data_IF_158476400650
#
_entry.id   IF_158476400650
#
_cell.length_a   1.000
_cell.length_b   1.000
_cell.length_c   1.000
_cell.angle_alpha   90.00
_cell.angle_beta   90.00
_cell.angle_gamma   90.00
#
_symmetry.space_group_name_H-M   'P 1'
#
loop_
_entity.id
_entity.type
_entity.pdbx_description
1 polymer ?
#
# COMPACT_ATOMS: atom_id res chain seq x y z
N UNK A 1 5.61 4.78 14.42
CA UNK A 1 4.95 4.03 13.54
C UNK A 1 3.78 3.58 13.67
N UNK A 2 2.75 3.37 13.40
CA UNK A 2 1.04 3.08 13.89
C UNK A 2 0.93 1.94 12.56
N UNK A 3 0.32 0.79 13.28
CA UNK A 3 -0.45 -0.11 12.05
C UNK A 3 -2.13 -0.73 12.91
N UNK A 4 -3.14 -0.45 12.31
CA UNK A 4 -4.22 -0.61 12.60
C UNK A 4 -4.79 -1.35 11.84
N UNK A 5 -5.72 -2.69 12.33
CA UNK A 5 -6.13 -3.82 11.25
C UNK A 5 -7.75 -4.09 11.73
N UNK A 6 -8.25 -3.27 10.80
CA UNK A 6 -9.87 -4.16 11.68
C UNK A 6 -10.81 -4.08 10.41
N UNK A 7 -11.80 -4.76 11.02
CA UNK A 7 -12.85 -6.10 9.97
C UNK A 7 -14.33 -5.34 9.95
N UNK A 8 -15.03 -5.38 9.02
CA UNK A 8 -15.99 -5.19 9.06
C UNK A 8 -17.41 -6.35 8.43
N UNK A 9 -18.33 -6.47 9.28
CA UNK A 9 -19.09 -8.13 9.21
C UNK A 9 -18.63 -8.66 8.90
N UNK A 10 -17.90 -9.09 10.42
CA UNK A 10 -17.47 -10.18 11.10
C UNK A 10 -15.84 -9.93 11.58
N UNK A 11 -15.06 -11.13 11.63
CA UNK A 11 -14.06 -11.09 12.65
C UNK A 11 -12.83 -11.48 11.92
N UNK A 12 -11.41 -11.10 12.14
CA UNK A 12 -10.75 -12.01 11.38
C UNK A 12 -9.94 -13.09 12.46
N UNK A 13 -9.92 -13.91 12.15
CA UNK A 13 -8.60 -14.59 12.91
C UNK A 13 -7.90 -14.42 13.61
N UNK A 14 -6.89 -15.16 14.31
CA UNK A 14 -5.48 -14.67 14.89
C UNK A 14 -4.71 -14.94 13.43
N UNK A 15 -4.98 -15.93 13.11
CA UNK A 15 -3.85 -16.60 12.22
C UNK A 15 -3.61 -15.12 11.08
N UNK A 16 -4.85 -14.82 10.61
CA UNK A 16 -5.46 -13.79 9.59
C UNK A 16 -4.98 -12.28 9.95
N UNK A 17 -5.00 -11.85 11.57
CA UNK A 17 -4.90 -10.73 11.69
C UNK A 17 -2.96 -10.41 12.08
N UNK A 18 -2.17 -11.64 12.41
CA UNK A 18 -0.70 -11.82 12.56
C UNK A 18 -0.04 -11.55 10.80
N UNK A 19 -1.03 -12.62 10.21
CA UNK A 19 -0.63 -11.69 8.72
C UNK A 19 -1.28 -10.45 8.26
N UNK A 20 -1.07 -10.33 8.34
CA UNK A 20 -1.46 -8.91 7.97
C UNK A 20 -0.76 -8.02 8.15
N UNK A 21 -0.56 -8.48 9.65
CA UNK A 21 0.37 -7.64 10.63
C UNK A 21 1.61 -7.40 10.29
N UNK A 22 1.89 -8.76 10.02
CA UNK A 22 3.35 -9.17 8.95
C UNK A 22 4.07 -8.65 8.28
N UNK A 23 2.51 -8.31 7.15
CA UNK A 23 2.95 -7.91 5.96
C UNK A 23 3.06 -6.27 6.10
N UNK A 24 2.03 -5.66 7.18
CA UNK A 24 2.20 -4.54 7.01
C UNK A 24 3.27 -3.61 7.61
N UNK A 25 4.43 -4.98 8.50
CA UNK A 25 5.60 -4.39 9.30
C UNK A 25 6.50 -4.92 8.37
N UNK A 26 6.35 -5.18 7.13
CA UNK A 26 7.17 -5.62 5.92
C UNK A 26 7.27 -4.44 5.70
N UNK A 27 6.13 -3.94 4.71
CA UNK A 27 6.26 -2.37 4.07
C UNK A 27 6.99 -1.45 4.73
N UNK A 28 6.47 -1.51 6.47
CA UNK A 28 7.52 -0.73 7.23
C UNK A 28 8.80 -0.45 7.59
N UNK A 29 8.98 -1.47 7.12
CA UNK A 29 10.54 -2.32 6.98
C UNK A 29 10.95 -1.20 5.77
N UNK A 30 10.45 -1.71 4.96
CA UNK A 30 10.93 -1.40 3.69
C UNK A 30 11.24 0.19 2.75
N UNK A 31 10.28 0.92 3.77
CA UNK A 31 9.76 2.26 2.83
C UNK A 31 10.09 3.32 4.34
N UNK A 32 11.15 3.66 5.09
CA UNK A 32 11.47 4.01 6.44
C UNK A 32 10.41 5.44 6.54
N UNK A 33 9.98 5.85 5.21
CA UNK A 33 9.48 7.12 5.96
C UNK A 33 7.92 7.36 6.03
N UNK A 34 7.14 5.58 6.07
CA UNK A 34 6.14 5.94 6.35
C UNK A 34 5.83 5.78 7.47
N UNK A 35 4.58 6.32 7.92
CA UNK A 35 3.86 7.04 9.36
C UNK A 35 2.66 6.17 9.74
N UNK A 36 2.33 5.87 8.80
CA UNK A 36 1.17 4.65 9.53
C UNK A 36 0.52 3.85 8.42
N UNK A 37 -0.09 2.45 8.80
CA UNK A 37 -1.32 1.89 7.73
C UNK A 37 -1.77 1.48 8.80
N UNK A 38 -3.27 1.57 7.96
CA UNK A 38 -4.53 1.35 8.01
C UNK A 38 -5.17 0.33 7.05
N UNK A 39 -5.57 -0.95 7.85
CA UNK A 39 -5.70 -2.00 7.34
C UNK A 39 -7.70 -2.43 7.52
N UNK A 40 -8.24 -2.26 6.60
CA UNK A 40 -9.69 -2.92 6.58
C UNK A 40 -10.25 -3.40 5.57
N UNK A 41 -11.12 -4.64 6.24
CA UNK A 41 -11.06 -5.88 5.65
C UNK A 41 -12.52 -5.67 5.82
N UNK A 42 -13.20 -6.04 5.00
CA UNK A 42 -14.77 -6.60 4.53
C UNK A 42 -14.96 -7.58 4.46
N UNK A 43 -15.79 -8.54 5.08
CA UNK A 43 -15.90 -10.06 5.34
C UNK A 43 -17.48 -10.49 4.60
N UNK A 44 -17.88 -9.26 4.33
CA UNK A 44 -19.49 -8.73 4.02
C UNK A 44 -20.09 -10.25 3.05
N UNK A 45 -19.63 -10.73 1.88
CA UNK A 45 -20.16 -11.73 1.17
C UNK A 45 -18.68 -12.59 0.81
N UNK A 46 -19.00 -13.68 -0.35
CA UNK A 46 -18.19 -13.95 -0.28
C UNK A 46 -16.71 -13.88 -1.35
N UNK A 47 -17.15 -12.81 -1.87
CA UNK A 47 -16.25 -12.06 -2.11
C UNK A 47 -15.65 -10.59 -1.17
N UNK A 48 -14.16 -10.96 -0.45
CA UNK A 48 -13.95 -10.13 0.81
C UNK A 48 -13.19 -9.18 -0.04
N UNK A 49 -13.25 -7.88 0.62
CA UNK A 49 -12.16 -6.68 -0.01
C UNK A 49 -11.56 -6.60 1.17
N UNK A 50 -9.99 -5.92 0.39
CA UNK A 50 -8.94 -5.59 1.42
C UNK A 50 -8.33 -3.95 1.18
N UNK A 51 -8.30 -3.34 1.91
CA UNK A 51 -7.69 -1.82 1.45
C UNK A 51 -6.72 -1.37 2.90
N UNK A 52 -5.72 -1.41 2.29
CA UNK A 52 -4.72 -0.61 3.13
C UNK A 52 -4.38 0.69 2.79
N UNK A 53 -4.53 1.71 3.52
CA UNK A 53 -4.49 3.21 3.79
C UNK A 53 -3.05 3.12 3.75
N UNK A 54 -1.88 3.64 3.67
CA UNK A 54 -0.72 3.49 3.97
C UNK A 54 -0.42 5.57 3.84
N UNK A 55 -0.09 6.04 4.83
CA UNK A 55 0.59 7.70 5.28
C UNK A 55 2.14 7.40 5.21
N UNK A 56 2.52 8.52 4.62
CA UNK A 56 4.12 8.77 4.33
C UNK A 56 4.12 10.11 4.86
N UNK A 57 5.21 10.40 5.14
CA UNK A 57 5.60 11.81 5.50
C UNK A 57 5.26 12.64 4.52
N UNK A 58 5.41 13.72 4.81
CA UNK A 58 4.83 15.35 3.94
C UNK A 58 3.68 15.34 3.38
N UNK A 59 2.86 14.29 4.26
CA UNK A 59 1.52 13.82 3.71
C UNK A 59 0.70 13.50 2.11
N UNK A 60 2.18 12.41 2.51
CA UNK A 60 1.73 11.54 1.41
C UNK A 60 1.08 10.37 1.28
N UNK A 61 -0.02 10.26 0.87
CA UNK A 61 -1.16 8.93 1.24
C UNK A 61 -0.83 7.63 -0.13
N UNK A 62 -1.21 6.63 0.34
CA UNK A 62 -1.22 5.46 -1.06
C UNK A 62 -2.45 4.70 -0.66
N UNK A 63 -2.67 4.48 -1.21
CA UNK A 63 -3.73 3.24 -1.31
C UNK A 63 -3.82 1.94 -1.95
N UNK A 64 -4.04 0.80 -1.12
CA UNK A 64 -4.52 -0.50 -2.05
C UNK A 64 -5.39 -0.77 -2.09
N UNK A 65 -6.40 -1.36 -2.94
CA UNK A 65 -7.12 -2.29 -2.68
C UNK A 65 -7.24 -3.54 -3.71
N UNK A 66 -8.07 -4.53 -2.67
CA UNK A 66 -8.61 -5.38 -3.67
C UNK A 66 -8.89 -6.60 -3.30
N UNK A 67 -10.00 -7.46 -4.12
CA UNK A 67 -11.18 -8.10 -4.03
C UNK A 67 -10.80 -9.80 -4.27
N UNK A 68 -11.50 -10.10 -3.58
CA UNK A 68 -10.88 -12.08 -3.59
C UNK A 68 -12.07 -12.35 -2.76
N UNK A 69 -12.03 -14.21 -3.25
CA UNK A 69 -12.65 -14.82 -1.45
C UNK A 69 -11.92 -16.08 -1.16
N UNK A 70 -10.51 -15.12 -1.40
CA UNK A 70 -9.60 -15.37 -0.12
C UNK A 70 -8.92 -14.44 0.64
N UNK A 71 -9.44 -13.70 1.91
CA UNK A 71 -8.18 -12.61 2.30
C UNK A 71 -7.02 -12.46 2.24
N UNK A 72 -6.29 -13.72 2.34
CA UNK A 72 -4.84 -13.50 2.41
C UNK A 72 -4.74 -13.33 1.20
N UNK A 73 -5.11 -14.08 -0.34
CA UNK A 73 -4.62 -13.63 -1.29
C UNK A 73 -5.49 -12.07 -2.24
N UNK A 74 -6.15 -11.71 -1.49
CA UNK A 74 -6.37 -10.01 -1.41
C UNK A 74 -5.31 -8.85 -1.10
N UNK A 75 -4.43 -9.63 0.47
CA UNK A 75 -3.65 -8.75 1.16
C UNK A 75 -2.35 -8.87 0.01
N UNK A 76 -2.12 -10.13 -0.20
CA UNK A 76 -0.97 -10.12 -1.30
C UNK A 76 -1.10 -9.40 -2.60
N UNK A 77 -2.43 -9.37 -3.59
CA UNK A 77 -2.40 -8.29 -4.33
C UNK A 77 -2.54 -6.70 -3.95
N UNK A 78 -2.95 -6.78 -2.76
CA UNK A 78 -2.90 -5.44 -2.37
C UNK A 78 -1.47 -4.48 -1.69
N UNK A 79 -0.63 -5.87 -1.31
CA UNK A 79 0.66 -5.64 -0.77
C UNK A 79 1.66 -5.03 -2.25
N UNK A 80 1.70 -5.85 -3.54
CA UNK A 80 1.94 -6.21 -4.79
C UNK A 80 1.99 -4.90 -5.45
N UNK A 81 0.46 -4.04 -5.21
CA UNK A 81 0.17 -2.85 -5.63
C UNK A 81 0.76 -1.49 -4.68
N UNK A 82 0.95 -2.01 -3.70
CA UNK A 82 1.46 -1.53 -2.69
C UNK A 82 2.89 -0.70 -3.26
N UNK A 83 3.43 -1.93 -3.36
CA UNK A 83 4.69 -2.12 -3.58
C UNK A 83 5.60 -1.05 -4.64
N UNK A 84 4.89 -1.44 -5.51
CA UNK A 84 4.82 -0.50 -7.05
C UNK A 84 4.48 0.74 -6.95
N UNK A 85 3.76 1.40 -5.75
CA UNK A 85 3.73 2.55 -5.91
C UNK A 85 4.36 3.32 -5.11
N UNK A 86 5.07 2.42 -3.68
CA UNK A 86 6.32 3.05 -2.90
C UNK A 86 7.48 3.41 -3.73
N UNK A 87 7.87 1.95 -4.75
CA UNK A 87 8.94 1.62 -5.62
C UNK A 87 8.99 3.44 -6.44
N UNK A 88 7.58 3.56 -7.19
CA UNK A 88 8.13 4.29 -7.73
C UNK A 88 8.14 6.03 -7.14
N UNK A 89 7.41 5.78 -6.00
CA UNK A 89 7.84 7.10 -5.06
C UNK A 89 8.97 7.43 -4.12
N UNK A 90 9.62 6.54 -4.47
CA UNK A 90 11.29 6.48 -3.64
C UNK A 90 12.07 6.48 -4.59
N UNK A 91 11.64 6.53 -6.06
CA UNK A 91 12.69 6.74 -6.95
C UNK A 91 12.80 7.95 -7.86
N UNK A 92 11.28 8.67 -7.60
CA UNK A 92 11.32 9.95 -8.24
C UNK A 92 11.55 10.81 -6.97
N UNK A 93 11.60 10.73 -5.92
CA UNK A 93 12.08 11.41 -4.71
C UNK A 93 13.57 11.69 -4.91
N UNK A 94 14.30 10.36 -4.89
CA UNK A 94 16.13 10.51 -4.79
C UNK A 94 16.01 10.79 -6.47
N UNK A 95 14.85 10.43 -7.50
CA UNK A 95 15.99 11.51 -8.92
C UNK A 95 15.75 13.05 -8.47
N UNK A 96 14.66 13.43 -8.00
CA UNK A 96 14.30 15.14 -7.76
C UNK A 96 15.04 15.33 -7.05
N UNK A 97 16.08 14.92 -5.80
CA UNK A 97 17.32 15.21 -5.21
C UNK A 97 18.58 15.10 -6.13
N UNK A 98 18.62 14.50 -6.52
CA UNK A 98 19.92 14.18 -7.25
C UNK A 98 20.21 14.58 -8.51
N UNK A 99 19.16 14.93 -9.21
CA UNK A 99 19.58 16.19 -10.33
C UNK A 99 18.32 17.25 -10.48
N UNK A 100 19.12 17.63 -10.89
CA UNK A 100 18.35 19.22 -11.47
C UNK A 100 18.08 19.30 -12.83
N UNK A 101 18.33 18.45 -13.21
CA UNK A 101 18.03 18.86 -14.83
C UNK A 101 16.75 18.81 -15.28
N UNK A 102 16.28 19.28 -15.35
CA UNK A 102 14.64 19.56 -15.70
C UNK A 102 14.03 18.78 -17.04
N UNK A 103 14.78 18.77 -18.00
CA UNK A 103 15.08 18.18 -18.82
C UNK A 103 14.04 16.93 -18.55
N UNK A 104 14.30 16.19 -18.17
CA UNK A 104 13.47 14.85 -18.16
C UNK A 104 12.64 14.66 -17.44
N UNK A 105 11.88 15.75 -17.15
CA UNK A 105 10.79 15.37 -16.52
C UNK A 105 9.93 14.95 -17.47
N UNK A 106 9.88 15.38 -18.59
CA UNK A 106 8.83 15.31 -19.23
C UNK A 106 8.47 13.79 -19.18
N UNK A 107 7.58 13.72 -19.27
CA UNK A 107 7.34 12.85 -19.12
C UNK A 107 6.94 11.90 -18.79
N UNK A 108 7.66 11.24 -18.54
CA UNK A 108 6.71 10.32 -17.92
C UNK A 108 5.88 9.58 -16.97
N UNK A 109 5.49 10.74 -16.81
CA UNK A 109 5.24 10.57 -15.83
C UNK A 109 3.82 10.47 -15.99
N UNK A 110 3.81 10.32 -16.46
CA UNK A 110 2.57 9.99 -16.71
C UNK A 110 2.48 8.66 -16.68
N UNK A 111 2.86 8.40 -17.02
CA UNK A 111 2.56 7.43 -17.02
C UNK A 111 1.93 7.00 -16.35
N UNK A 112 2.52 7.27 -15.79
CA UNK A 112 2.08 6.51 -15.07
C UNK A 112 1.13 5.90 -14.20
N UNK A 113 1.16 6.64 -14.51
CA UNK A 113 0.45 6.32 -13.62
C UNK A 113 -0.51 5.72 -13.67
N UNK A 114 -0.75 5.38 -13.92
CA UNK A 114 -1.23 4.99 -13.18
C UNK A 114 -1.26 3.64 -13.39
N UNK A 115 -1.21 3.59 -13.42
CA UNK A 115 -1.91 3.27 -12.82
C UNK A 115 -2.13 2.31 -12.76
N UNK A 116 -2.31 2.11 -12.63
CA UNK A 116 -2.54 1.50 -12.28
C UNK A 116 -2.69 0.49 -11.30
N UNK A 117 -3.36 1.31 -10.53
CA UNK A 117 -3.66 0.30 -10.35
C UNK A 117 -4.09 0.73 -9.82
#
# INVERSE_FOLDING_TARGET
MQIKISARHGHLSEGTQAFIQEKAEKLMRFFDRLTSIEVTVDLKDDLKAVEFLVSAEHKHDFVGHATNNDVHACVDMVIDKLEGQLRRYKEKVQDHRRRSSPGEVTGRPAAEGESED
#
